data_IF_379246175135
#
_entry.id   IF_379246175135
#
_cell.length_a   1.000
_cell.length_b   1.000
_cell.length_c   1.000
_cell.angle_alpha   90.00
_cell.angle_beta   90.00
_cell.angle_gamma   90.00
#
_symmetry.space_group_name_H-M   'P 1'
#
loop_
_entity.id
_entity.type
_entity.pdbx_description
1 polymer ?
#
# COMPACT_ATOMS: atom_id res chain seq x y z
N UNK A 1 -6.29 -20.58 8.70
CA UNK A 1 -5.96 -20.16 10.56
C UNK A 1 -6.26 -19.28 11.92
N UNK A 2 -6.74 -19.63 12.25
CA UNK A 2 -7.56 -18.79 13.53
C UNK A 2 -6.78 -18.39 14.72
N UNK A 3 -6.39 -17.06 14.89
CA UNK A 3 -5.75 -16.89 16.09
C UNK A 3 -6.64 -16.09 17.42
N UNK A 4 -6.42 -15.79 18.71
CA UNK A 4 -6.99 -15.08 19.23
C UNK A 4 -6.02 -13.90 20.18
N UNK A 5 -6.80 -12.83 19.75
CA UNK A 5 -5.88 -11.63 20.43
C UNK A 5 -6.50 -11.52 21.59
N UNK A 6 -6.34 -10.55 23.07
CA UNK A 6 -6.53 -10.21 24.45
C UNK A 6 -6.18 -8.92 23.75
N UNK A 7 -7.09 -8.01 23.86
CA UNK A 7 -6.76 -6.73 24.09
C UNK A 7 -7.21 -5.95 25.52
N UNK A 8 -6.78 -5.17 26.21
CA UNK A 8 -6.86 -3.81 27.08
C UNK A 8 -7.46 -2.82 26.54
N UNK A 9 -8.76 -2.24 26.58
CA UNK A 9 -9.55 -1.18 25.86
C UNK A 9 -9.94 -0.29 26.84
N UNK A 10 -9.90 0.92 27.15
CA UNK A 10 -10.45 2.07 27.85
C UNK A 10 -11.72 1.92 27.64
N UNK A 11 -12.76 1.63 29.01
CA UNK A 11 -14.10 1.63 29.12
C UNK A 11 -14.78 2.38 28.47
N UNK A 12 -14.27 3.65 28.02
CA UNK A 12 -15.60 4.02 27.05
C UNK A 12 -15.30 3.79 25.56
N UNK A 13 -13.97 3.35 25.53
CA UNK A 13 -13.77 2.82 23.93
C UNK A 13 -15.03 1.43 23.31
N UNK A 14 -14.33 0.82 24.86
CA UNK A 14 -15.40 -0.74 25.15
C UNK A 14 -16.91 0.09 24.72
N UNK A 15 -17.30 0.82 25.98
CA UNK A 15 -18.91 1.41 25.70
C UNK A 15 -19.22 1.42 24.35
N UNK A 16 -18.80 2.00 23.72
CA UNK A 16 -18.85 2.94 22.62
C UNK A 16 -19.09 1.81 21.16
N UNK A 17 -17.76 0.64 21.33
CA UNK A 17 -17.88 -0.79 20.33
C UNK A 17 -18.89 -1.55 20.82
N UNK A 18 -19.37 -1.90 22.05
CA UNK A 18 -20.33 -3.05 22.01
C UNK A 18 -21.43 -2.02 21.95
N UNK A 19 -22.12 -0.73 22.29
CA UNK A 19 -23.28 0.03 21.35
C UNK A 19 -23.10 -0.16 20.48
N UNK A 20 -22.19 0.08 19.38
CA UNK A 20 -22.25 -0.16 17.82
C UNK A 20 -22.59 -1.62 17.25
N UNK A 21 -22.22 -2.64 18.01
CA UNK A 21 -22.00 -4.56 18.01
C UNK A 21 -23.97 -4.70 18.35
N UNK A 22 -24.51 -3.89 19.03
CA UNK A 22 -25.37 -4.01 19.89
C UNK A 22 -26.62 -3.70 18.79
N UNK A 23 -26.07 -2.24 17.97
CA UNK A 23 -27.42 -1.34 17.12
C UNK A 23 -27.17 -2.42 15.70
N UNK A 24 -26.36 -2.87 15.41
CA UNK A 24 -25.92 -3.82 14.73
C UNK A 24 -26.80 -5.05 14.58
N UNK A 25 -26.61 -5.90 15.38
CA UNK A 25 -26.98 -6.87 16.08
C UNK A 25 -26.37 -8.45 15.88
N UNK A 26 -24.90 -7.68 15.59
CA UNK A 26 -23.88 -8.68 15.63
C UNK A 26 -22.88 -9.06 16.93
N UNK A 27 -22.32 -10.00 17.06
CA UNK A 27 -21.38 -9.91 18.38
C UNK A 27 -20.23 -8.75 18.22
N UNK A 28 -20.18 -8.85 19.27
CA UNK A 28 -18.79 -7.94 19.45
C UNK A 28 -17.80 -8.33 19.15
N UNK A 29 -17.53 -9.66 19.48
CA UNK A 29 -15.73 -10.21 18.83
C UNK A 29 -15.64 -10.03 17.33
N UNK A 30 -17.24 -10.24 16.50
CA UNK A 30 -16.98 -10.49 14.79
C UNK A 30 -16.85 -8.41 14.41
N UNK A 31 -18.02 -7.67 15.44
CA UNK A 31 -17.71 -6.45 14.98
C UNK A 31 -16.37 -5.85 15.32
N UNK A 32 -15.80 -6.11 16.41
CA UNK A 32 -14.30 -5.79 17.03
C UNK A 32 -13.39 -6.44 15.63
N UNK A 33 -13.27 -7.46 15.52
CA UNK A 33 -12.75 -7.91 14.28
C UNK A 33 -12.96 -7.20 12.76
N UNK A 34 -14.30 -6.79 12.09
CA UNK A 34 -14.08 -5.94 11.11
C UNK A 34 -13.78 -4.74 11.54
N UNK A 35 -13.29 -4.23 12.82
CA UNK A 35 -13.06 -2.41 12.78
C UNK A 35 -11.12 -2.79 12.52
N UNK A 36 -11.08 -4.32 13.25
CA UNK A 36 -9.59 -4.63 12.97
C UNK A 36 -8.91 -4.82 11.11
N UNK A 37 -10.09 -5.75 10.65
CA UNK A 37 -10.01 -5.49 9.06
C UNK A 37 -10.09 -4.55 8.44
N UNK A 38 -10.69 -3.45 8.76
CA UNK A 38 -10.75 -1.88 7.97
C UNK A 38 -9.54 -1.33 8.54
N UNK A 39 -9.13 -1.14 9.86
CA UNK A 39 -7.67 -0.65 9.89
C UNK A 39 -6.77 -1.31 9.48
N UNK A 40 -6.43 -2.05 9.19
CA UNK A 40 -5.74 -3.09 8.68
C UNK A 40 -6.11 -3.87 7.67
N UNK A 41 -6.52 -3.05 6.61
CA UNK A 41 -6.92 -3.89 5.05
C UNK A 41 -5.48 -4.81 4.71
N UNK A 42 -5.60 -5.83 4.26
CA UNK A 42 -4.15 -6.66 3.51
C UNK A 42 -4.00 -6.09 2.66
N UNK A 43 -2.08 -5.49 2.59
CA UNK A 43 -1.29 -4.48 1.86
C UNK A 43 -1.81 -5.70 0.39
N UNK A 44 -2.05 -4.99 -0.20
CA UNK A 44 -2.31 -5.80 -1.68
C UNK A 44 -1.20 -6.50 -2.40
N UNK A 45 -1.21 -7.85 -1.58
CA UNK A 45 -0.23 -8.54 -2.06
C UNK A 45 -0.07 -8.31 -3.75
N UNK A 46 1.14 -7.54 -4.52
CA UNK A 46 1.98 -7.57 -5.20
C UNK A 46 1.27 -8.69 -6.17
N UNK A 47 0.01 -8.65 -7.21
CA UNK A 47 -1.13 -9.91 -7.57
C UNK A 47 -0.06 -10.85 -8.54
N UNK A 48 1.04 -11.62 -7.85
CA UNK A 48 1.58 -12.75 -8.53
C UNK A 48 1.15 -13.49 -9.32
N UNK A 49 0.14 -13.46 -9.28
CA UNK A 49 -1.29 -14.20 -10.70
C UNK A 49 -1.08 -13.88 -11.76
N UNK A 50 -1.67 -14.50 -12.26
CA UNK A 50 -1.08 -15.10 -13.83
C UNK A 50 -1.55 -13.32 -14.63
N UNK A 51 -2.29 -12.59 -13.91
CA UNK A 51 -2.91 -11.29 -14.56
C UNK A 51 -2.22 -10.61 -14.23
N UNK A 52 -1.20 -10.16 -13.09
CA UNK A 52 -0.31 -9.09 -13.00
C UNK A 52 0.70 -9.71 -13.94
N UNK A 53 1.14 -10.60 -13.99
CA UNK A 53 2.46 -11.18 -15.01
C UNK A 53 1.87 -10.44 -16.25
N UNK A 54 0.90 -10.97 -16.81
CA UNK A 54 0.09 -10.26 -17.81
C UNK A 54 0.04 -8.83 -18.19
N UNK A 55 -0.33 -7.83 -16.96
CA UNK A 55 -0.18 -6.12 -17.16
C UNK A 55 1.02 -6.29 -17.07
N UNK A 56 1.84 -6.76 -16.09
CA UNK A 56 3.34 -6.21 -16.13
C UNK A 56 4.21 -6.47 -17.37
N UNK A 57 3.99 -7.46 -18.11
CA UNK A 57 4.28 -8.15 -19.49
C UNK A 57 3.34 -6.73 -20.31
N UNK A 58 2.72 -6.74 -20.38
CA UNK A 58 1.97 -5.20 -21.42
C UNK A 58 2.69 -4.18 -21.43
N UNK A 59 2.80 -3.78 -19.81
CA UNK A 59 3.19 -2.55 -19.32
C UNK A 59 4.68 -2.39 -20.13
N UNK A 60 5.41 -3.77 -19.65
CA UNK A 60 6.75 -3.73 -20.00
C UNK A 60 7.07 -3.65 -21.69
N UNK A 61 6.11 -3.89 -22.57
CA UNK A 61 6.17 -4.15 -24.05
C UNK A 61 5.55 -2.82 -24.79
N UNK A 62 5.06 -1.88 -24.12
CA UNK A 62 4.53 -1.03 -24.27
C UNK A 62 5.39 0.06 -24.96
N UNK A 63 6.89 -0.09 -23.66
CA UNK A 63 7.93 0.78 -23.76
C UNK A 63 9.42 -0.15 -25.12
N UNK A 64 8.82 -1.09 -25.36
CA UNK A 64 9.58 -1.73 -26.68
C UNK A 64 10.15 -0.79 -27.68
N UNK A 65 11.27 -0.56 -27.94
CA UNK A 65 11.77 0.43 -29.20
C UNK A 65 11.63 1.81 -29.01
N UNK A 66 10.98 2.51 -27.85
CA UNK A 66 10.77 3.97 -27.55
C UNK A 66 11.99 4.08 -26.81
N UNK A 67 12.60 3.82 -26.24
CA UNK A 67 14.26 3.97 -25.37
C UNK A 67 15.45 3.77 -26.37
N UNK A 68 15.60 5.27 -26.91
CA UNK A 68 16.50 5.57 -28.05
C UNK A 68 17.15 6.36 -27.20
N UNK A 69 18.35 5.51 -25.88
CA UNK A 69 18.97 6.48 -25.25
C UNK A 69 20.34 6.53 -25.97
N UNK A 70 20.83 7.63 -26.36
CA UNK A 70 22.27 7.65 -27.51
C UNK A 70 23.52 7.68 -26.96
N UNK A 71 23.59 6.90 -25.61
CA UNK A 71 24.60 6.59 -24.44
C UNK A 71 24.54 5.31 -24.18
N UNK A 72 25.44 4.98 -23.62
CA UNK A 72 25.73 3.40 -22.72
C UNK A 72 24.75 3.72 -21.73
N UNK A 73 24.00 2.87 -20.96
CA UNK A 73 23.39 3.22 -19.59
C UNK A 73 24.60 2.30 -18.85
N UNK A 74 25.21 2.96 -18.05
CA UNK A 74 25.88 2.37 -17.35
C UNK A 74 25.11 1.93 -16.07
N UNK A 75 25.65 0.97 -15.09
CA UNK A 75 25.16 0.56 -13.78
C UNK A 75 25.50 1.20 -12.73
N UNK A 76 26.92 2.34 -13.55
CA UNK A 76 26.70 3.50 -12.54
C UNK A 76 25.58 4.60 -12.26
N UNK A 77 25.42 4.86 -11.35
CA UNK A 77 23.61 5.38 -11.09
C UNK A 77 24.16 6.91 -10.31
N UNK A 78 25.53 6.91 -10.41
CA UNK A 78 26.20 8.33 -10.05
C UNK A 78 25.10 9.45 -10.52
N UNK A 79 25.57 9.75 -12.06
CA UNK A 79 24.30 10.84 -12.63
C UNK A 79 22.93 10.87 -12.25
N UNK A 80 22.33 9.83 -11.96
CA UNK A 80 20.67 9.72 -12.01
C UNK A 80 20.64 10.50 -10.22
N UNK A 81 21.60 9.79 -8.97
CA UNK A 81 21.51 10.47 -7.93
C UNK A 81 21.96 12.15 -7.94
N UNK A 82 22.51 12.39 -8.52
CA UNK A 82 23.03 13.62 -8.60
C UNK A 82 21.87 14.45 -9.37
N UNK A 83 21.26 14.01 -10.61
CA UNK A 83 20.07 14.63 -11.46
C UNK A 83 18.58 14.60 -10.72
N UNK A 84 18.55 13.42 -9.73
CA UNK A 84 17.58 13.10 -8.27
C UNK A 84 17.73 14.55 -6.93
N UNK A 85 18.85 14.44 -6.66
CA UNK A 85 19.78 15.04 -5.49
C UNK A 85 19.25 16.60 -6.12
N UNK A 86 19.20 17.29 -7.77
CA UNK A 86 19.11 18.60 -8.07
C UNK A 86 17.42 18.65 -8.33
N UNK A 87 16.49 17.63 -8.43
CA UNK A 87 15.41 18.03 -8.72
C UNK A 87 14.70 18.11 -7.17
N UNK A 88 14.93 17.41 -6.15
CA UNK A 88 14.73 17.35 -4.60
C UNK A 88 15.46 18.48 -4.17
N UNK A 89 16.32 19.46 -4.78
CA UNK A 89 17.35 20.54 -3.81
C UNK A 89 16.65 21.97 -4.39
N UNK A 90 15.89 21.83 -5.81
CA UNK A 90 14.99 23.29 -6.25
C UNK A 90 14.03 22.57 -5.63
N UNK A 91 13.59 23.28 -4.18
CA UNK A 91 11.80 23.10 -3.58
C UNK A 91 11.06 24.11 -4.55
N UNK A 92 10.30 23.17 -5.51
CA UNK A 92 9.16 23.37 -6.65
C UNK A 92 8.41 24.58 -5.53
N UNK A 93 9.12 25.43 -5.46
CA UNK A 93 8.19 27.08 -5.06
C UNK A 93 7.70 27.36 -6.56
N UNK A 94 6.69 27.45 -6.01
CA UNK A 94 5.09 28.75 -6.03
C UNK A 94 5.65 28.74 -7.88
N UNK A 95 4.71 28.12 -8.85
CA UNK A 95 3.65 28.87 -9.48
C UNK A 95 2.16 28.10 -10.19
#
# INVERSE_FOLDING_TARGET
MQQTLILQLDDRVFAVIQQQAENLGIPLEEFAASLLAQQFPPMPQQDLTGMGKSRAKANFERHFGRLHLGSAISLDNESIDEDLAQEYSNPHGDL
#
